data_IF_079935200441
#
_entry.id   IF_079935200441
#
_cell.length_a   1.000
_cell.length_b   1.000
_cell.length_c   1.000
_cell.angle_alpha   90.00
_cell.angle_beta   90.00
_cell.angle_gamma   90.00
#
_symmetry.space_group_name_H-M   'P 1'
#
loop_
_entity.id
_entity.type
_entity.pdbx_description
1 polymer ?
#
# COMPACT_ATOMS: atom_id res chain seq x y z
N UNK A 1 -5.79 7.15 -27.18
CA UNK A 1 -4.90 5.98 -26.59
C UNK A 1 -4.84 5.74 -25.00
N UNK A 2 -5.26 5.08 -24.17
CA UNK A 2 -4.71 4.98 -22.58
C UNK A 2 -2.78 4.58 -22.54
N UNK A 3 -2.68 5.45 -21.78
CA UNK A 3 -0.88 5.81 -22.04
C UNK A 3 -0.59 4.35 -21.35
N UNK A 4 0.32 3.64 -21.49
CA UNK A 4 0.70 1.74 -20.88
C UNK A 4 2.03 1.93 -20.49
N UNK A 5 2.70 1.89 -18.99
CA UNK A 5 4.01 2.37 -18.40
C UNK A 5 5.00 0.95 -19.07
N UNK A 6 5.86 1.15 -19.46
CA UNK A 6 6.71 0.10 -19.97
C UNK A 6 7.70 0.18 -18.73
N UNK A 7 8.57 -1.16 -19.06
CA UNK A 7 9.77 -1.26 -17.98
C UNK A 7 10.86 -0.37 -17.95
N UNK A 8 11.04 0.11 -17.13
CA UNK A 8 13.02 0.88 -17.20
C UNK A 8 13.75 0.09 -17.42
N UNK A 9 13.61 -0.71 -16.54
CA UNK A 9 14.70 -2.33 -16.20
C UNK A 9 14.28 -3.59 -16.82
N UNK A 10 14.78 -4.50 -16.92
CA UNK A 10 14.80 -5.78 -17.51
C UNK A 10 13.53 -6.02 -17.56
N UNK A 11 12.71 -7.12 -18.18
CA UNK A 11 11.34 -7.24 -18.20
C UNK A 11 11.36 -8.40 -16.74
N UNK A 12 11.80 -8.50 -15.65
CA UNK A 12 11.41 -9.19 -14.80
C UNK A 12 11.48 -8.35 -13.56
N UNK A 13 12.21 -7.40 -13.49
CA UNK A 13 11.99 -6.78 -12.50
C UNK A 13 10.52 -5.88 -12.10
N UNK A 14 9.33 -6.03 -11.10
CA UNK A 14 8.16 -5.16 -10.83
C UNK A 14 8.58 -4.30 -10.84
N UNK A 15 7.60 -3.38 -11.24
CA UNK A 15 7.43 -1.70 -10.88
C UNK A 15 7.02 -1.23 -9.43
N UNK A 16 7.57 -0.78 -8.85
CA UNK A 16 6.96 -0.56 -7.31
C UNK A 16 6.15 1.03 -7.41
N UNK A 17 4.96 0.97 -6.84
CA UNK A 17 3.67 1.71 -7.55
C UNK A 17 3.59 2.25 -6.09
N UNK A 18 3.32 3.64 -6.03
CA UNK A 18 2.59 4.40 -4.93
C UNK A 18 1.95 5.34 -5.56
N UNK A 19 0.71 5.98 -4.47
CA UNK A 19 -0.23 7.02 -5.07
C UNK A 19 -0.33 8.06 -4.00
N UNK A 20 0.05 8.74 -4.67
CA UNK A 20 -0.41 10.29 -3.93
C UNK A 20 -1.05 11.50 -4.43
N UNK A 21 -1.28 12.57 -3.99
CA UNK A 21 -1.47 13.46 -4.27
C UNK A 21 -0.34 14.34 -3.36
N UNK A 22 -0.67 16.05 -4.15
CA UNK A 22 0.30 17.07 -3.51
C UNK A 22 0.87 17.22 -2.25
N UNK A 23 -0.28 17.30 -1.35
CA UNK A 23 -0.23 16.91 0.12
C UNK A 23 0.48 16.20 0.78
N UNK A 24 0.52 15.12 0.16
CA UNK A 24 1.22 13.88 0.87
C UNK A 24 2.23 13.41 0.44
N UNK A 25 3.26 14.45 -0.72
CA UNK A 25 4.06 14.43 -0.67
C UNK A 25 5.44 14.39 0.73
N UNK A 26 5.14 14.97 1.60
CA UNK A 26 5.98 15.20 2.53
C UNK A 26 5.83 13.47 3.08
N UNK A 27 4.80 12.94 3.38
CA UNK A 27 4.83 11.79 4.06
C UNK A 27 5.38 10.69 3.07
N UNK A 28 4.96 10.68 2.03
CA UNK A 28 5.64 9.85 0.78
C UNK A 28 7.26 9.89 0.75
N UNK A 29 7.53 10.67 1.09
CA UNK A 29 8.97 11.27 0.71
C UNK A 29 10.19 10.45 2.17
N UNK A 30 8.91 10.47 3.26
CA UNK A 30 9.66 9.37 4.14
C UNK A 30 9.85 7.74 3.80
N UNK A 31 8.56 7.38 3.43
CA UNK A 31 8.37 6.02 2.56
C UNK A 31 9.50 6.04 1.38
N UNK A 32 9.81 6.69 0.87
CA UNK A 32 10.47 6.91 -0.36
C UNK A 32 12.31 6.69 -0.02
N UNK A 33 12.45 7.79 1.00
CA UNK A 33 13.86 8.06 2.05
C UNK A 33 14.30 6.74 2.08
N UNK A 34 13.43 5.82 2.96
CA UNK A 34 13.72 4.42 3.57
C UNK A 34 14.12 3.50 2.59
N UNK A 35 12.94 3.54 1.97
CA UNK A 35 13.36 2.57 0.30
C UNK A 35 14.93 2.91 -0.23
N UNK A 36 14.83 3.92 -0.02
CA UNK A 36 16.34 4.55 -1.03
C UNK A 36 17.61 3.90 -0.07
N UNK A 37 17.22 4.42 1.20
CA UNK A 37 18.80 3.64 2.34
C UNK A 37 18.18 2.14 2.55
N UNK A 38 17.47 1.78 2.04
CA UNK A 38 17.46 0.13 2.56
C UNK A 38 17.62 -0.57 0.94
N UNK A 39 17.87 0.14 0.02
CA UNK A 39 17.87 -0.83 -1.12
C UNK A 39 19.42 -1.29 -1.76
N UNK A 40 19.34 -2.50 -2.06
CA UNK A 40 20.33 -3.25 -2.18
C UNK A 40 21.11 -2.83 -3.56
N UNK A 41 22.24 -2.80 -3.70
CA UNK A 41 23.20 -1.71 -5.13
C UNK A 41 23.21 -3.31 -6.20
N UNK A 42 22.86 -3.96 -5.68
CA UNK A 42 22.86 -5.21 -6.18
C UNK A 42 21.23 -5.67 -7.17
N UNK A 43 20.44 -4.74 -6.63
CA UNK A 43 19.20 -4.70 -7.67
C UNK A 43 18.47 -3.47 -8.11
N UNK A 44 17.58 -3.33 -8.98
CA UNK A 44 17.13 -2.18 -9.82
C UNK A 44 15.79 -2.05 -9.05
N UNK A 45 15.73 -0.88 -8.83
CA UNK A 45 14.41 -0.29 -8.60
C UNK A 45 13.66 1.04 -9.37
N UNK A 46 12.29 0.02 -9.79
CA UNK A 46 11.63 0.89 -10.81
C UNK A 46 10.32 1.11 -10.45
N UNK A 47 10.79 2.61 -9.63
CA UNK A 47 9.22 3.58 -8.87
C UNK A 47 8.83 4.31 -9.68
N UNK A 48 7.27 4.07 -9.79
CA UNK A 48 5.94 4.81 -10.71
C UNK A 48 5.08 5.70 -9.33
N UNK A 49 4.87 6.81 -9.46
CA UNK A 49 3.95 7.27 -9.12
C UNK A 49 2.90 7.81 -9.31
N UNK A 50 1.76 7.26 -9.17
CA UNK A 50 0.27 7.69 -9.97
C UNK A 50 -0.08 8.54 -8.92
N UNK A 51 -0.40 9.58 -9.85
CA UNK A 51 -1.28 11.33 -9.16
C UNK A 51 -2.08 11.57 -9.92
N UNK A 52 -2.93 12.87 -10.03
CA UNK A 52 -3.71 13.60 -10.45
C UNK A 52 -3.59 15.06 -10.34
N UNK A 53 -2.87 15.34 -9.28
CA UNK A 53 -2.48 16.84 -8.79
C UNK A 53 -0.98 16.49 -8.19
N UNK A 54 -0.13 17.13 -8.88
CA UNK A 54 1.42 16.86 -8.28
C UNK A 54 2.06 18.08 -8.79
N UNK A 55 2.87 18.98 -7.90
CA UNK A 55 3.54 20.13 -8.19
C UNK A 55 4.98 19.91 -9.26
N UNK A 56 5.47 20.73 -9.99
CA UNK A 56 6.43 20.20 -10.54
C UNK A 56 7.22 20.72 -9.73
N UNK A 57 7.31 21.18 -8.31
CA UNK A 57 8.36 21.83 -7.36
C UNK A 57 8.87 20.25 -6.96
N UNK A 58 7.52 20.03 -6.22
CA UNK A 58 7.62 18.34 -5.78
C UNK A 58 7.91 16.92 -6.52
N UNK A 59 7.69 17.27 -7.85
CA UNK A 59 8.42 16.34 -8.30
C UNK A 59 10.06 16.31 -9.25
N UNK A 60 10.33 17.45 -9.24
CA UNK A 60 11.61 17.73 -8.96
C UNK A 60 12.70 18.11 -7.61
N UNK A 61 12.19 17.71 -6.68
CA UNK A 61 12.56 17.96 -5.41
C UNK A 61 12.78 15.87 -5.14
N UNK A 62 11.51 15.41 -5.45
CA UNK A 62 11.75 13.44 -5.29
C UNK A 62 13.28 13.45 -6.08
N UNK A 63 12.63 13.32 -7.97
CA UNK A 63 13.14 13.34 -8.66
C UNK A 63 14.80 13.15 -8.25
N UNK A 64 15.70 14.84 -7.55
CA UNK A 64 17.11 14.64 -7.14
C UNK A 64 17.31 13.98 -6.06
N UNK A 65 16.23 13.71 -5.23
CA UNK A 65 16.66 12.45 -4.41
C UNK A 65 17.03 10.80 -4.93
N UNK A 66 16.25 10.67 -5.69
CA UNK A 66 16.10 9.16 -6.40
C UNK A 66 17.62 9.56 -7.87
N UNK A 67 17.82 10.54 -8.11
CA UNK A 67 19.09 10.50 -8.58
C UNK A 67 20.40 10.09 -8.11
N UNK A 68 20.64 10.37 -7.07
CA UNK A 68 21.92 9.91 -6.09
C UNK A 68 21.77 8.14 -5.85
N UNK A 69 21.13 7.76 -7.21
CA UNK A 69 21.27 6.15 -6.53
C UNK A 69 21.34 5.70 -8.47
N UNK A 70 21.89 4.83 -8.74
CA UNK A 70 22.30 4.96 -10.04
C UNK A 70 21.26 3.38 -10.42
N UNK A 71 20.94 2.66 -9.48
CA UNK A 71 19.94 1.46 -9.71
C UNK A 71 18.38 1.86 -9.60
N UNK A 72 18.23 3.13 -9.24
CA UNK A 72 16.93 3.29 -9.12
C UNK A 72 16.42 4.70 -10.04
N UNK A 73 14.82 4.08 -10.68
CA UNK A 73 14.03 5.07 -11.69
C UNK A 73 13.22 5.47 -11.02
N UNK A 74 12.49 6.89 -11.17
CA UNK A 74 11.41 7.51 -10.17
C UNK A 74 10.63 8.37 -11.69
N UNK A 75 9.72 7.64 -11.37
CA UNK A 75 8.67 7.90 -12.73
C UNK A 75 7.50 8.68 -12.21
N UNK A 76 6.65 9.46 -13.25
CA UNK A 76 5.21 10.30 -12.56
C UNK A 76 4.46 9.61 -13.54
N UNK A 77 3.25 9.29 -13.35
CA UNK A 77 1.85 8.72 -13.97
C UNK A 77 0.94 9.55 -13.71
N UNK A 78 0.37 10.51 -14.71
CA UNK A 78 -1.02 11.14 -14.66
C UNK A 78 -1.95 10.18 -14.61
N UNK A 79 -2.99 10.13 -13.92
CA UNK A 79 -4.16 9.03 -14.14
C UNK A 79 -5.14 9.56 -14.83
N UNK A 80 -5.29 11.10 -14.49
CA UNK A 80 -6.66 11.75 -15.34
C UNK A 80 -7.30 11.65 -16.30
N UNK A 81 -6.89 11.12 -17.27
CA UNK A 81 -7.05 10.77 -18.83
C UNK A 81 -7.62 9.41 -18.73
N UNK A 82 -7.16 8.46 -17.71
CA UNK A 82 -7.81 6.86 -17.46
C UNK A 82 -8.92 7.06 -17.24
N UNK A 83 -9.42 7.95 -15.54
CA UNK A 83 -10.54 8.34 -14.79
C UNK A 83 -11.60 8.94 -15.46
N UNK A 84 -11.32 9.92 -16.63
CA UNK A 84 -12.03 10.54 -17.22
C UNK A 84 -13.79 10.17 -17.60
N UNK A 85 -14.33 10.74 -16.69
CA UNK A 85 -15.87 9.90 -17.37
C UNK A 85 -16.40 8.89 -16.24
N UNK A 86 -15.62 8.48 -15.43
CA UNK A 86 -15.93 7.77 -14.46
C UNK A 86 -16.15 9.12 -13.56
N UNK A 87 -17.40 8.96 -12.81
CA UNK A 87 -17.68 9.92 -11.54
C UNK A 87 -17.07 10.10 -10.27
N UNK A 88 -15.78 10.11 -10.59
CA UNK A 88 -14.63 10.57 -9.53
C UNK A 88 -15.42 10.96 -8.08
N UNK A 89 -16.54 11.98 -8.24
CA UNK A 89 -17.10 12.75 -7.21
C UNK A 89 -18.16 11.78 -6.31
N UNK A 90 -17.98 10.19 -6.91
CA UNK A 90 -18.99 9.85 -6.29
C UNK A 90 -18.15 8.81 -5.49
N UNK A 91 -16.88 8.63 -5.74
CA UNK A 91 -15.64 7.87 -4.97
C UNK A 91 -15.37 8.50 -3.49
N UNK A 92 -16.02 9.68 -3.10
CA UNK A 92 -15.53 10.33 -1.86
C UNK A 92 -16.44 9.40 -0.70
N UNK A 93 -15.09 8.84 -0.06
CA UNK A 93 -15.43 7.80 1.09
C UNK A 93 -16.43 8.96 2.07
N UNK A 94 -17.20 8.26 2.67
CA UNK A 94 -17.89 8.38 4.08
C UNK A 94 -16.89 8.90 5.03
N UNK A 95 -15.58 8.03 4.96
CA UNK A 95 -14.63 8.42 6.48
C UNK A 95 -13.77 9.60 5.65
N UNK A 96 -13.48 10.63 6.55
CA UNK A 96 -12.39 12.08 6.55
C UNK A 96 -11.20 11.99 6.09
N UNK A 97 -10.94 10.87 5.67
CA UNK A 97 -9.34 10.92 5.27
C UNK A 97 -8.69 9.79 4.43
N UNK A 98 -9.94 9.32 3.34
CA UNK A 98 -9.92 8.64 2.45
C UNK A 98 -10.37 9.43 1.23
N UNK A 99 -8.90 9.83 0.37
CA UNK A 99 -9.34 10.50 -0.65
C UNK A 99 -9.73 9.60 -2.35
N UNK A 100 -9.96 10.49 -3.28
CA UNK A 100 -9.97 9.43 -4.78
C UNK A 100 -8.62 8.63 -4.84
N UNK A 101 -7.59 9.36 -4.41
CA UNK A 101 -6.43 8.46 -4.22
C UNK A 101 -5.73 7.23 -4.20
N UNK A 102 -6.53 6.78 -3.35
CA UNK A 102 -6.82 5.18 -2.79
C UNK A 102 -7.37 4.58 -4.06
N UNK A 103 -8.16 4.96 -4.81
CA UNK A 103 -9.04 4.07 -5.78
C UNK A 103 -7.40 4.18 -6.96
N UNK A 104 -6.93 4.34 -7.13
CA UNK A 104 -5.81 4.60 -8.12
C UNK A 104 -5.34 3.43 -8.37
N UNK A 105 -5.08 2.11 -7.51
CA UNK A 105 -4.50 1.08 -6.99
C UNK A 105 -5.48 -0.01 -8.18
N UNK A 106 -6.36 0.35 -8.31
CA UNK A 106 -7.92 -0.23 -8.89
C UNK A 106 -7.22 -0.44 -10.66
N UNK A 107 -6.46 0.39 -10.93
CA UNK A 107 -6.32 0.61 -12.26
C UNK A 107 -4.96 -0.02 -12.61
N UNK A 108 -4.09 -0.46 -11.65
CA UNK A 108 -2.53 -0.69 -11.72
C UNK A 108 -2.61 -2.13 -13.11
N UNK A 109 -3.69 -3.52 -12.45
CA UNK A 109 -3.28 -4.35 -13.98
C UNK A 109 -3.35 -3.26 -15.33
N UNK A 110 -4.05 -2.35 -15.33
CA UNK A 110 -4.20 -1.30 -16.95
C UNK A 110 -2.83 -0.86 -17.43
N UNK A 111 -2.45 -0.10 -16.20
CA UNK A 111 -1.27 1.01 -16.78
C UNK A 111 -0.45 -0.29 -16.80
N UNK A 112 -0.08 -0.84 -16.18
CA UNK A 112 1.41 -1.53 -16.50
C UNK A 112 1.04 -3.23 -16.70
N UNK A 113 0.66 -3.24 -17.83
CA UNK A 113 -0.43 -4.10 -18.38
C UNK A 113 1.35 -4.97 -19.03
N UNK A 114 2.13 -4.03 -19.35
CA UNK A 114 3.68 -4.77 -20.00
C UNK A 114 4.84 -5.30 -18.68
N UNK A 115 3.96 -5.49 -17.43
CA UNK A 115 4.48 -6.26 -16.31
C UNK A 115 3.62 -7.35 -15.96
N UNK A 116 4.81 -8.13 -15.53
CA UNK A 116 4.28 -9.07 -14.97
C UNK A 116 3.83 -9.11 -13.44
N UNK A 117 4.29 -8.51 -12.48
CA UNK A 117 3.75 -8.37 -11.39
C UNK A 117 4.09 -6.95 -11.27
N UNK A 118 3.33 -6.34 -10.40
CA UNK A 118 3.59 -4.90 -9.61
C UNK A 118 3.69 -5.10 -8.09
N UNK A 119 4.23 -4.37 -7.35
CA UNK A 119 4.64 -4.50 -6.07
C UNK A 119 3.47 -2.97 -6.04
N UNK A 120 2.37 -2.78 -4.72
CA UNK A 120 1.87 -1.57 -4.86
C UNK A 120 2.17 -1.36 -3.23
N UNK A 121 2.91 -0.31 -3.10
CA UNK A 121 3.03 0.14 -1.38
C UNK A 121 2.05 1.49 -1.07
N UNK A 122 1.23 1.63 0.28
CA UNK A 122 0.90 3.10 0.49
C UNK A 122 2.26 3.90 0.69
N UNK A 123 1.62 5.34 0.83
CA UNK A 123 2.38 5.98 1.12
C UNK A 123 2.86 7.04 2.77
N UNK A 124 1.91 6.06 3.53
CA UNK A 124 1.80 6.10 5.16
C UNK A 124 2.20 5.21 5.24
N UNK A 125 3.57 4.84 4.92
CA UNK A 125 4.35 3.45 5.63
C UNK A 125 6.41 3.94 6.29
N UNK A 126 6.58 3.25 6.41
CA UNK A 126 8.09 3.61 6.36
C UNK A 126 8.46 1.80 6.25
N UNK A 127 9.63 1.82 5.62
CA UNK A 127 10.56 0.94 4.97
C UNK A 127 11.59 0.54 5.59
N UNK A 128 11.70 0.28 6.55
CA UNK A 128 12.98 -0.42 7.17
C UNK A 128 13.50 -1.45 7.26
N UNK A 129 13.41 -2.14 5.89
CA UNK A 129 14.48 -3.21 4.85
C UNK A 129 14.35 -3.28 3.24
N UNK A 130 15.24 -4.12 2.82
CA UNK A 130 14.87 -4.28 1.59
C UNK A 130 14.37 -4.50 0.73
N UNK A 131 13.02 -4.22 0.34
CA UNK A 131 11.97 -5.13 -0.54
C UNK A 131 12.18 -5.63 -1.33
N UNK A 132 13.65 -5.71 -2.12
CA UNK A 132 13.58 -6.53 -2.89
C UNK A 132 13.27 -8.13 -2.99
N UNK A 133 13.00 -8.59 -1.83
CA UNK A 133 12.69 -9.78 -1.58
C UNK A 133 11.15 -10.05 -1.93
N UNK A 134 10.43 -8.88 -2.14
CA UNK A 134 8.93 -9.33 -2.77
C UNK A 134 8.98 -9.41 -4.31
N UNK A 135 10.18 -9.40 -4.88
CA UNK A 135 10.34 -9.50 -6.83
C UNK A 135 10.29 -10.93 -6.76
N UNK A 136 10.77 -11.87 -5.86
CA UNK A 136 10.75 -13.63 -5.54
C UNK A 136 9.67 -14.05 -5.53
N UNK A 137 8.72 -13.30 -4.64
CA UNK A 137 7.99 -14.24 -4.81
C UNK A 137 7.14 -14.58 -6.00
N UNK A 138 6.49 -16.30 -5.58
CA UNK A 138 6.26 -16.87 -6.73
C UNK A 138 4.42 -16.92 -6.09
N UNK A 139 3.61 -15.66 -7.21
CA UNK A 139 2.15 -15.86 -6.98
C UNK A 139 1.32 -16.98 -7.11
N UNK A 140 1.96 -17.70 -8.22
CA UNK A 140 1.34 -18.96 -9.17
C UNK A 140 -0.04 -18.56 -9.84
N UNK A 141 -1.29 -19.27 -9.57
CA UNK A 141 -2.71 -18.76 -9.76
C UNK A 141 -3.17 -17.64 -9.28
N UNK A 142 -2.72 -17.03 -7.98
CA UNK A 142 -3.23 -15.86 -7.23
C UNK A 142 -3.12 -15.10 -7.72
N UNK A 143 -4.34 -13.49 -7.79
CA UNK A 143 -4.18 -12.45 -8.48
C UNK A 143 -3.28 -11.71 -7.87
N UNK A 144 -3.42 -12.00 -6.42
CA UNK A 144 -2.61 -11.08 -5.15
C UNK A 144 -1.68 -11.84 -4.54
N UNK A 145 -0.16 -10.95 -4.20
CA UNK A 145 0.05 -11.18 -2.35
C UNK A 145 -0.45 -10.08 -1.87
N UNK A 146 -0.52 -10.43 -0.41
CA UNK A 146 -0.95 -9.39 0.20
C UNK A 146 -0.54 -10.32 2.02
N UNK A 147 -0.40 -9.09 3.00
CA UNK A 147 -0.75 -9.40 4.67
C UNK A 147 -1.87 -9.43 4.64
N UNK A 148 -2.28 -9.97 6.04
CA UNK A 148 -3.43 -10.17 6.33
C UNK A 148 -4.06 -9.41 7.06
N UNK A 149 -5.25 -8.72 6.87
CA UNK A 149 -5.24 -7.42 7.81
C UNK A 149 -5.42 -7.74 9.47
N UNK A 150 -4.65 -6.48 10.00
CA UNK A 150 -4.11 -6.36 11.33
C UNK A 150 -5.62 -7.01 12.37
N UNK A 151 -6.82 -6.72 12.10
CA UNK A 151 -8.32 -6.75 12.67
C UNK A 151 -8.63 -8.12 12.60
N UNK A 152 -8.24 -8.81 11.52
CA UNK A 152 -8.39 -10.16 11.35
C UNK A 152 -7.32 -10.89 12.12
N UNK A 153 -6.22 -10.55 12.08
CA UNK A 153 -5.13 -11.26 13.01
C UNK A 153 -6.00 -11.07 14.38
N UNK A 154 -5.98 -9.82 14.81
CA UNK A 154 -6.28 -9.49 16.29
C UNK A 154 -7.58 -10.06 16.54
N UNK A 155 -8.64 -10.31 15.89
CA UNK A 155 -9.54 -11.08 16.37
C UNK A 155 -9.40 -12.61 17.06
N UNK A 156 -8.70 -13.14 15.66
CA UNK A 156 -7.86 -14.93 15.92
C UNK A 156 -7.36 -14.73 17.20
N UNK A 157 -6.37 -14.09 17.50
CA UNK A 157 -5.84 -14.18 18.61
C UNK A 157 -6.04 -13.92 19.98
N UNK A 158 -7.09 -12.79 19.96
CA UNK A 158 -8.02 -12.27 21.01
C UNK A 158 -9.64 -12.52 20.98
N UNK A 159 -10.24 -13.83 20.56
CA UNK A 159 -11.60 -14.25 20.88
C UNK A 159 -12.12 -13.96 21.78
N UNK A 160 -11.17 -14.06 23.02
CA UNK A 160 -11.79 -13.83 24.32
C UNK A 160 -11.85 -12.57 24.92
N UNK A 161 -11.61 -11.44 24.57
CA UNK A 161 -11.12 -10.23 24.71
C UNK A 161 -11.19 -9.01 23.88
N UNK A 162 -12.28 -9.57 23.10
CA UNK A 162 -12.60 -8.75 21.77
C UNK A 162 -13.57 -6.81 22.25
N UNK A 163 -12.72 -5.98 21.98
CA UNK A 163 -13.50 -4.63 21.66
C UNK A 163 -14.55 -4.61 21.06
N UNK A 164 -15.57 -3.86 21.12
CA UNK A 164 -16.79 -4.26 20.04
C UNK A 164 -16.16 -3.65 18.86
N UNK A 165 -15.39 -3.31 18.61
CA UNK A 165 -14.77 -2.64 16.99
C UNK A 165 -14.36 -3.84 16.26
N UNK A 166 -13.53 -4.36 17.46
CA UNK A 166 -13.11 -5.91 15.97
C UNK A 166 -14.53 -7.01 15.97
N UNK A 167 -15.20 -6.75 17.02
CA UNK A 167 -16.53 -7.79 16.93
C UNK A 167 -17.28 -7.09 15.52
N UNK A 168 -17.58 -5.78 15.75
CA UNK A 168 -17.91 -5.10 14.18
C UNK A 168 -17.35 -5.61 12.87
N UNK A 169 -15.95 -5.43 12.86
CA UNK A 169 -15.44 -5.92 11.82
C UNK A 169 -15.54 -6.92 11.28
N UNK A 170 -15.48 -7.92 12.29
CA UNK A 170 -15.91 -9.31 11.98
C UNK A 170 -17.31 -9.80 11.06
N UNK A 171 -18.25 -8.88 12.19
CA UNK A 171 -19.47 -9.49 11.85
C UNK A 171 -19.78 -8.31 10.45
N UNK A 172 -19.07 -7.03 10.10
CA UNK A 172 -19.20 -6.68 8.27
C UNK A 172 -18.56 -7.35 7.38
N UNK A 173 -17.05 -8.24 7.42
CA UNK A 173 -16.46 -9.00 6.79
C UNK A 173 -17.10 -10.16 6.41
N UNK A 174 -17.90 -10.82 7.79
CA UNK A 174 -18.46 -12.10 7.14
C UNK A 174 -19.81 -12.02 6.49
N UNK A 175 -20.81 -11.34 7.22
CA UNK A 175 -22.12 -11.00 6.61
C UNK A 175 -22.46 -9.83 5.44
N UNK A 176 -21.26 -8.94 5.31
CA UNK A 176 -21.78 -8.10 4.59
C UNK A 176 -21.00 -8.29 3.53
N UNK A 177 -19.39 -8.44 3.49
CA UNK A 177 -18.90 -8.73 2.30
C UNK A 177 -18.71 -10.17 1.94
N UNK A 178 -19.15 -11.33 3.00
CA UNK A 178 -19.48 -12.63 2.43
C UNK A 178 -17.89 -12.94 2.06
N UNK A 179 -17.17 -13.00 3.25
CA UNK A 179 -15.72 -12.90 2.97
C UNK A 179 -15.37 -13.37 4.52
N UNK A 180 -14.58 -14.67 4.29
CA UNK A 180 -14.22 -15.22 6.04
C UNK A 180 -13.35 -14.08 6.52
N UNK A 181 -13.53 -13.59 7.78
CA UNK A 181 -12.27 -12.47 8.23
C UNK A 181 -11.09 -12.99 7.92
N UNK A 182 -10.75 -14.37 8.52
CA UNK A 182 -9.41 -14.85 8.55
C UNK A 182 -8.71 -14.49 7.50
N UNK A 183 -9.69 -14.23 6.22
CA UNK A 183 -8.94 -14.25 4.98
C UNK A 183 -9.03 -12.48 4.44
N UNK A 184 -9.03 -11.85 5.04
CA UNK A 184 -9.78 -10.50 4.91
C UNK A 184 -7.70 -9.78 4.76
N UNK A 185 -7.53 -8.99 3.91
CA UNK A 185 -6.10 -8.84 4.06
C UNK A 185 -5.91 -7.06 3.70
N UNK A 186 -4.79 -6.35 4.46
CA UNK A 186 -4.51 -4.98 4.17
C UNK A 186 -4.16 -4.87 2.92
N UNK A 187 -5.07 -3.53 2.70
CA UNK A 187 -4.35 -3.26 1.16
C UNK A 187 -3.07 -2.11 0.83
N UNK A 188 -2.58 -1.91 2.09
CA UNK A 188 -1.27 -1.10 2.07
C UNK A 188 0.21 -1.25 1.30
N UNK A 189 0.40 -3.03 1.31
CA UNK A 189 1.28 -4.20 0.80
C UNK A 189 0.98 -4.66 -0.51
N UNK A 190 0.68 -4.66 -1.63
CA UNK A 190 0.42 -6.07 -2.25
C UNK A 190 1.14 -5.98 -3.22
N UNK A 191 1.08 -7.21 -4.15
CA UNK A 191 1.87 -7.47 -5.46
C UNK A 191 0.69 -8.22 -6.33
N UNK A 192 0.47 -7.35 -7.48
CA UNK A 192 -0.57 -7.54 -8.38
C UNK A 192 0.23 -8.68 -9.15
N UNK A 193 -0.44 -9.86 -9.36
CA UNK A 193 -0.40 -10.88 -10.48
C UNK A 193 -0.92 -9.90 -11.84
N UNK A 194 -0.85 -8.90 -12.20
CA UNK A 194 -0.73 -8.43 -13.79
C UNK A 194 -0.94 -9.30 -14.57
N UNK A 195 -0.43 -9.99 -15.11
CA UNK A 195 -0.31 -11.07 -16.61
C UNK A 195 -1.99 -11.60 -15.99
N UNK A 196 -2.17 -12.77 -15.25
CA UNK A 196 -2.96 -13.60 -14.31
C UNK A 196 -4.05 -12.56 -14.06
N UNK A 197 -4.49 -11.26 -13.42
CA UNK A 197 -5.42 -10.23 -13.87
C UNK A 197 -5.83 -9.98 -14.92
N UNK A 198 -5.26 -9.67 -15.99
CA UNK A 198 -5.86 -9.23 -17.20
C UNK A 198 -6.09 -10.55 -18.05
N UNK A 199 -5.65 -12.03 -18.08
CA UNK A 199 -5.89 -13.09 -18.60
C UNK A 199 -7.28 -13.14 -18.17
N UNK A 200 -7.69 -13.48 -17.15
CA UNK A 200 -8.80 -13.56 -16.45
C UNK A 200 -9.82 -12.80 -16.47
N UNK A 201 -9.67 -11.11 -17.27
CA UNK A 201 -10.34 -10.08 -16.62
C UNK A 201 -10.97 -9.49 -15.55
N UNK A 202 -9.95 -9.69 -14.73
CA UNK A 202 -10.70 -9.52 -13.28
C UNK A 202 -10.09 -8.13 -12.92
N UNK A 203 -9.57 -7.38 -13.92
CA UNK A 203 -9.71 -5.82 -13.94
C UNK A 203 -10.95 -4.87 -14.03
N UNK A 204 -11.59 -5.69 -14.86
CA UNK A 204 -12.16 -5.35 -15.55
C UNK A 204 -13.87 -5.68 -13.59
N UNK A 205 -13.81 -6.74 -13.03
CA UNK A 205 -14.41 -6.82 -12.12
C UNK A 205 -13.99 -5.49 -10.46
N UNK A 206 -12.67 -5.01 -11.06
CA UNK A 206 -12.26 -3.53 -9.90
C UNK A 206 -12.95 -2.74 -10.38
N UNK A 207 -12.99 -2.37 -11.22
CA UNK A 207 -13.67 -1.02 -11.62
C UNK A 207 -15.37 -1.21 -11.67
N UNK A 208 -15.99 -2.45 -12.43
CA UNK A 208 -17.33 -2.45 -12.23
C UNK A 208 -17.92 -2.06 -10.60
N UNK A 209 -16.74 -2.99 -9.78
CA UNK A 209 -17.46 -2.47 -8.33
C UNK A 209 -17.51 -1.07 -7.69
N UNK A 210 -16.42 -0.42 -8.30
CA UNK A 210 -16.50 0.95 -7.98
C UNK A 210 -18.10 2.08 -8.26
N UNK A 211 -19.16 1.31 -8.58
CA UNK A 211 -20.30 1.58 -8.15
C UNK A 211 -20.98 1.69 -7.06
N UNK A 212 -20.57 0.70 -6.40
CA UNK A 212 -21.21 0.56 -4.55
C UNK A 212 -20.00 0.86 -3.69
N UNK A 213 -19.30 1.67 -3.92
CA UNK A 213 -18.27 2.19 -3.42
C UNK A 213 -18.65 2.50 -2.02
N UNK A 214 -19.73 3.99 -2.15
CA UNK A 214 -20.17 3.72 -0.88
C UNK A 214 -21.19 3.21 -0.06
N UNK A 215 -21.38 2.19 -0.63
CA UNK A 215 -21.98 1.04 0.57
C UNK A 215 -20.69 0.25 1.05
N UNK A 216 -19.70 0.63 1.06
CA UNK A 216 -17.91 -0.37 1.75
C UNK A 216 -17.71 0.36 2.92
N UNK A 217 -17.06 0.37 4.09
CA UNK A 217 -16.53 0.78 4.84
C UNK A 217 -15.02 0.88 4.60
N UNK A 218 -14.49 0.21 3.64
CA UNK A 218 -12.89 0.14 3.36
C UNK A 218 -12.54 0.34 2.08
N UNK A 219 -13.43 0.92 1.76
CA UNK A 219 -13.64 1.68 0.16
C UNK A 219 -12.63 0.41 -1.05
N UNK A 220 -11.71 0.45 -1.33
CA UNK A 220 -11.04 -0.09 -2.72
C UNK A 220 -10.25 -1.26 -2.09
N UNK A 221 -10.04 -1.49 -0.16
CA UNK A 221 -9.84 -2.16 0.19
C UNK A 221 -10.49 -3.53 0.37
N UNK A 222 -11.81 -3.05 0.48
CA UNK A 222 -13.06 -3.97 0.36
C UNK A 222 -13.41 -4.49 -1.10
N UNK A 223 -13.32 -4.13 -2.22
CA UNK A 223 -12.99 -4.13 -3.18
C UNK A 223 -12.23 -5.09 -3.56
N UNK A 224 -10.80 -4.72 -3.37
CA UNK A 224 -9.79 -5.93 -3.76
C UNK A 224 -10.12 -7.40 -2.96
N UNK A 225 -10.43 -7.81 -1.57
CA UNK A 225 -10.78 -8.33 -0.93
C UNK A 225 -12.05 -9.12 -1.50
N UNK A 226 -13.42 -8.69 -2.26
CA UNK A 226 -14.23 -9.41 -2.26
C UNK A 226 -14.08 -9.79 -4.06
N UNK A 227 -13.17 -9.01 -4.93
CA UNK A 227 -13.01 -9.66 -5.90
C UNK A 227 -11.61 -10.49 -6.06
N UNK A 228 -10.89 -10.57 -5.05
CA UNK A 228 -9.75 -11.32 -5.09
C UNK A 228 -9.97 -12.60 -3.92
N UNK A 229 -11.15 -12.64 -3.72
CA UNK A 229 -11.38 -13.77 -2.51
C UNK A 229 -10.85 -15.26 -2.73
N UNK A 230 -10.32 -16.24 -2.11
CA UNK A 230 -10.03 -17.57 -2.53
C UNK A 230 -8.13 -17.56 -3.57
N UNK A 231 -8.28 -16.30 -3.75
CA UNK A 231 -7.06 -16.88 -4.99
C UNK A 231 -5.58 -15.22 -4.26
N UNK A 232 -5.63 -15.16 -3.11
CA UNK A 232 -4.69 -14.45 -2.69
C UNK A 232 -3.21 -15.01 -1.75
N UNK A 233 -1.91 -15.04 -2.19
CA UNK A 233 -1.18 -15.42 -1.20
C UNK A 233 -0.77 -14.53 -0.09
N UNK A 234 -0.80 -15.10 1.06
CA UNK A 234 -0.35 -14.58 2.12
C UNK A 234 1.41 -14.38 2.45
N UNK A 235 1.56 -13.37 2.74
CA UNK A 235 2.64 -12.95 3.37
C UNK A 235 3.19 -12.86 4.87
N UNK A 236 4.14 -12.82 5.06
CA UNK A 236 4.30 -12.97 6.43
C UNK A 236 4.12 -10.83 6.70
N UNK A 237 3.75 -11.06 8.29
CA UNK A 237 3.70 -9.74 8.82
C UNK A 237 4.86 -8.30 8.94
N UNK A 238 5.70 -8.87 8.65
CA UNK A 238 7.07 -8.27 8.28
C UNK A 238 7.18 -7.36 7.43
N UNK A 239 6.04 -7.88 5.98
CA UNK A 239 5.83 -6.93 4.87
C UNK A 239 5.09 -5.70 5.02
N UNK A 240 3.79 -5.50 6.24
CA UNK A 240 2.80 -4.85 6.35
C UNK A 240 2.77 -4.48 7.80
N UNK A 241 3.61 -4.43 9.19
CA UNK A 241 3.51 -4.29 10.23
C UNK A 241 2.65 -3.09 10.92
N UNK A 242 1.57 -3.70 11.29
CA UNK A 242 0.44 -2.02 12.21
C UNK A 242 0.86 -1.94 13.18
N UNK A 243 1.38 -1.06 13.66
CA UNK A 243 1.73 -0.84 14.85
C UNK A 243 0.87 -0.62 15.83
N UNK A 244 -0.43 -0.04 15.62
CA UNK A 244 -1.77 0.53 15.99
C UNK A 244 -2.34 -0.30 16.76
N UNK A 245 -2.15 -1.59 16.36
CA UNK A 245 -2.76 -2.64 17.16
C UNK A 245 -1.68 -3.51 17.91
N UNK A 246 -0.52 -3.43 18.00
CA UNK A 246 0.66 -4.08 19.03
C UNK A 246 -0.29 -3.62 20.34
N UNK A 247 -0.61 -4.33 21.28
CA UNK A 247 -0.64 -3.84 23.01
C UNK A 247 0.89 -3.94 22.75
N UNK A 248 1.42 -3.33 24.30
CA UNK A 248 2.78 -3.89 25.09
C UNK A 248 2.87 -5.36 25.74
N UNK A 249 1.57 -5.72 26.19
CA UNK A 249 1.36 -6.78 26.95
C UNK A 249 1.38 -8.44 25.84
N UNK A 250 0.98 -7.62 24.74
CA UNK A 250 1.36 -8.62 23.46
C UNK A 250 2.61 -9.25 22.62
N UNK A 251 3.42 -8.46 23.54
CA UNK A 251 4.49 -7.96 22.26
C UNK A 251 5.06 -9.33 21.99
N UNK A 252 5.30 -10.19 23.28
CA UNK A 252 6.22 -11.66 23.24
C UNK A 252 5.38 -12.42 21.95
N UNK A 253 3.88 -12.51 21.33
CA UNK A 253 3.23 -12.91 20.88
C UNK A 253 3.44 -12.66 19.83
N UNK A 254 3.55 -11.30 19.02
CA UNK A 254 3.64 -10.72 18.66
C UNK A 254 5.00 -10.33 17.77
N UNK A 255 6.29 -11.10 18.37
CA UNK A 255 7.64 -11.15 18.30
C UNK A 255 7.68 -12.38 17.65
N UNK A 256 7.02 -13.42 18.28
CA UNK A 256 7.03 -14.60 17.97
C UNK A 256 6.16 -14.76 16.42
N UNK A 257 5.14 -13.96 16.23
CA UNK A 257 4.91 -13.95 14.80
C UNK A 257 5.42 -13.41 13.66
N UNK A 258 6.29 -12.21 14.11
CA UNK A 258 7.02 -11.15 13.41
C UNK A 258 8.42 -12.27 12.67
N UNK A 259 8.99 -13.07 13.67
CA UNK A 259 10.18 -14.11 13.22
C UNK A 259 11.18 -12.85 12.79
N UNK A 260 11.41 -12.82 11.97
CA UNK A 260 12.81 -11.62 11.46
C UNK A 260 12.34 -10.25 12.17
N UNK A 261 13.11 -9.51 11.53
CA UNK A 261 13.26 -8.02 11.30
C UNK A 261 11.84 -6.78 10.52
N UNK A 262 10.87 -6.67 11.26
CA UNK A 262 10.00 -5.63 10.19
C UNK A 262 10.64 -5.54 9.27
N UNK A 263 10.07 -5.32 8.05
CA UNK A 263 10.49 -4.29 6.34
C UNK A 263 9.99 -3.43 6.12
N UNK A 264 8.42 -2.98 6.27
CA UNK A 264 7.80 -2.40 6.37
C UNK A 264 6.99 -2.05 7.72
N UNK A 265 6.77 -0.98 8.44
CA UNK A 265 5.64 -0.64 9.22
C UNK A 265 4.63 0.48 8.59
N UNK A 266 3.67 -0.29 8.70
CA UNK A 266 2.44 0.87 8.30
C UNK A 266 1.44 1.52 9.25
N UNK A 267 1.44 2.89 9.02
CA UNK A 267 0.70 3.95 10.42
C UNK A 267 -0.44 3.98 9.62
N UNK A 268 -1.64 3.39 9.85
CA UNK A 268 -3.04 2.88 9.70
C UNK A 268 -4.35 3.74 10.19
N UNK A 269 -4.63 4.45 9.62
CA UNK A 269 -5.81 5.26 10.06
C UNK A 269 -5.57 6.80 10.64
N UNK A 270 -5.60 6.79 12.25
CA UNK A 270 -5.54 8.07 12.90
C UNK A 270 -4.12 8.11 13.66
N UNK A 271 -3.35 6.70 13.52
CA UNK A 271 -2.53 6.42 14.35
C UNK A 271 -1.06 6.81 13.25
N UNK A 272 -1.32 8.01 12.99
CA UNK A 272 -0.20 9.01 12.55
C UNK A 272 0.80 9.39 13.13
N UNK A 273 2.74 8.97 13.27
CA UNK A 273 3.27 9.62 13.42
C UNK A 273 3.26 11.10 13.79
N UNK A 274 3.21 11.73 12.52
CA UNK A 274 3.10 13.15 12.34
C UNK A 274 1.88 13.83 13.52
N UNK A 275 1.03 12.67 13.46
CA UNK A 275 -0.53 13.94 14.35
C UNK A 275 0.10 13.16 15.65
N UNK A 276 0.58 12.18 16.10
CA UNK A 276 1.30 11.88 17.63
C UNK A 276 2.82 11.46 18.01
N UNK A 277 3.57 12.07 18.28
CA UNK A 277 4.90 11.57 18.42
C UNK A 277 5.17 10.59 19.62
N UNK A 278 4.32 10.32 20.64
CA UNK A 278 4.76 9.65 21.35
C UNK A 278 4.33 8.19 21.21
N UNK A 279 3.86 7.64 20.37
CA UNK A 279 3.25 6.00 20.50
C UNK A 279 4.88 5.28 20.19
N UNK A 280 4.42 4.18 19.76
CA UNK A 280 5.50 2.96 20.07
C UNK A 280 5.89 2.77 18.26
N UNK A 281 6.86 2.50 17.97
CA UNK A 281 7.79 2.37 16.51
C UNK A 281 7.72 4.05 16.06
N UNK A 282 7.05 4.93 16.14
CA UNK A 282 7.12 6.47 15.73
C UNK A 282 8.33 6.92 15.19
N UNK A 283 9.26 6.33 16.31
CA UNK A 283 10.59 6.67 16.49
C UNK A 283 11.18 6.54 14.88
N UNK A 284 10.65 4.97 14.21
CA UNK A 284 11.71 4.65 13.21
C UNK A 284 10.58 5.85 11.86
N UNK A 285 9.83 6.42 11.61
CA UNK A 285 9.47 7.17 11.12
C UNK A 285 10.21 8.53 11.02
N UNK A 286 10.74 8.96 12.14
CA UNK A 286 11.12 10.20 12.61
C UNK A 286 12.78 9.42 12.11
N UNK A 287 13.25 8.81 12.37
CA UNK A 287 14.76 8.39 11.55
C UNK A 287 15.13 8.24 10.56
N UNK A 288 13.54 7.91 9.32
CA UNK A 288 13.75 8.48 8.33
C UNK A 288 13.24 9.84 7.86
N UNK A 289 12.01 10.33 8.59
CA UNK A 289 12.09 11.31 7.99
C UNK A 289 13.29 13.14 8.36
N UNK A 290 13.95 12.88 9.28
CA UNK A 290 14.88 13.50 9.36
C UNK A 290 16.04 13.19 7.97
N UNK A 291 15.76 12.21 7.51
CA UNK A 291 17.10 12.09 6.16
C UNK A 291 16.21 12.93 4.75
N UNK A 292 14.59 12.49 5.29
CA UNK A 292 14.35 13.00 3.93
C UNK A 292 14.64 14.95 3.44
N UNK A 293 14.10 15.32 2.25
CA UNK A 293 14.05 16.35 1.51
C UNK A 293 12.73 17.36 2.58
N UNK A 294 11.83 16.54 3.16
CA UNK A 294 10.73 17.46 3.71
C UNK A 294 10.86 17.75 5.47
N UNK A 295 11.81 17.30 5.61
CA UNK A 295 12.27 17.12 7.48
C UNK A 295 11.88 18.51 7.98
N UNK A 296 11.71 19.89 7.18
CA UNK A 296 11.69 21.09 7.67
C UNK A 296 10.09 20.97 7.80
N UNK A 297 9.23 20.33 6.89
CA UNK A 297 7.76 20.32 7.15
C UNK A 297 7.19 19.86 8.48
N UNK A 298 8.24 18.22 9.37
CA UNK A 298 7.94 18.05 10.67
C UNK A 298 8.50 18.48 11.43
N UNK A 299 8.99 19.57 11.67
CA UNK A 299 9.86 20.19 12.65
C UNK A 299 8.67 21.36 12.96
N UNK A 300 7.98 22.35 11.74
CA UNK A 300 7.04 23.17 12.13
C UNK A 300 5.93 22.72 12.71
N UNK A 301 5.19 21.21 12.67
CA UNK A 301 4.35 20.96 13.19
C UNK A 301 4.14 20.55 14.57
#
# INVERSE_FOLDING_TARGET
MKEIVSPTYKPNIPAIVFTIDDGYVPYFSVALTGLLKNSSAAKSYDIVVLYRILSAENKKILLTECQKYANVSLRFYNIDELIKGNDCEKWVSNIAHINEVAYYRLYIPEIFAKYKKVIFLDADICIDGDISGLYDIDLQDNYLAAVRGCMSVYSQVYSTCVDNSAYEFVQYVNDVLQIDDKNYFNAGVLIFNVAKILEDKKNEDFIAKLNIVSSLKYNDQDILNICCAGRVKYLGCEWNYCPKYTRINDKKQYDKMLGDKVKIYHYIGSDKPWLNQQRQFHNVFYCYAMLSPYWNFFVKQ
#
